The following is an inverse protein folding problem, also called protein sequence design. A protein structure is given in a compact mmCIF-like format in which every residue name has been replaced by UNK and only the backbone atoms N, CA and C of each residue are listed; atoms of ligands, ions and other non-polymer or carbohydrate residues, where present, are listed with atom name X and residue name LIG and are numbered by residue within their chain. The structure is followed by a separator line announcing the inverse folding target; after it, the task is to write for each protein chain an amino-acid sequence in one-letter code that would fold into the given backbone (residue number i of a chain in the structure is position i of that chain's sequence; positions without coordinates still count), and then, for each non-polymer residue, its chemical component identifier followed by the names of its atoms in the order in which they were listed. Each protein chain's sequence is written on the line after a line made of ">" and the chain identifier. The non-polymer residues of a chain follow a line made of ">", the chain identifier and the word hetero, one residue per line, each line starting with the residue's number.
data_IF_403580197923
#
_entry.id   IF_403580197923
#
_cell.length_a   1.000
_cell.length_b   1.000
_cell.length_c   1.000
_cell.angle_alpha   90.00
_cell.angle_beta   90.00
_cell.angle_gamma   90.00
#
_symmetry.space_group_name_H-M   'P 1'
#
loop_
_entity.id
_entity.type
_entity.pdbx_description
1 polymer ?
#
# COMPACT_ATOMS: atom_id res chain seq x y z
N UNK A 1 18.62 9.09 17.91
CA UNK A 1 18.42 8.55 16.79
C UNK A 1 17.51 8.13 16.25
N UNK A 2 16.32 8.04 17.21
CA UNK A 2 15.00 7.17 16.75
C UNK A 2 14.83 7.37 15.31
N UNK A 3 14.70 6.45 14.34
CA UNK A 3 13.88 6.78 12.81
C UNK A 3 13.03 6.28 13.31
N UNK A 4 11.50 7.23 12.92
CA UNK A 4 10.12 6.77 13.42
C UNK A 4 10.22 5.47 12.33
N UNK A 5 9.25 4.55 12.53
CA UNK A 5 9.03 3.66 11.83
C UNK A 5 8.00 4.48 10.78
N UNK A 6 8.38 4.24 9.58
CA UNK A 6 7.44 4.90 8.42
C UNK A 6 5.96 3.72 7.95
N UNK A 7 5.24 4.71 8.79
CA UNK A 7 4.09 4.02 9.10
C UNK A 7 2.92 4.06 7.56
N UNK A 8 3.98 3.74 6.04
CA UNK A 8 3.21 3.67 5.09
C UNK A 8 4.50 2.96 4.13
N UNK A 9 3.96 2.96 3.27
CA UNK A 9 4.65 2.31 2.16
C UNK A 9 5.09 3.71 1.40
N UNK A 10 5.72 3.36 0.38
CA UNK A 10 6.64 4.66 -0.50
C UNK A 10 7.00 4.07 -1.55
N UNK A 11 6.30 4.44 -2.59
CA UNK A 11 6.72 4.47 -3.92
C UNK A 11 6.94 5.34 -5.19
N UNK A 12 7.18 5.52 -6.21
CA UNK A 12 7.97 7.00 -6.57
C UNK A 12 7.09 8.17 -6.14
N UNK A 13 5.95 9.31 -6.32
CA UNK A 13 5.33 9.97 -5.52
C UNK A 13 4.56 9.49 -4.71
N UNK A 14 3.71 8.35 -4.33
CA UNK A 14 2.96 7.62 -4.06
C UNK A 14 3.18 7.21 -2.61
N UNK A 15 2.06 7.43 -1.36
CA UNK A 15 2.69 6.99 0.24
C UNK A 15 1.13 5.60 -0.16
N UNK A 16 1.40 4.82 0.67
CA UNK A 16 0.09 3.56 1.09
C UNK A 16 -0.21 3.58 2.26
N UNK A 17 -1.31 3.27 2.74
CA UNK A 17 -1.39 2.99 4.30
C UNK A 17 -1.16 1.31 4.37
N UNK A 18 -0.93 0.80 5.64
CA UNK A 18 -0.37 -0.55 5.98
C UNK A 18 -1.63 -0.50 7.03
N UNK A 19 -2.31 -1.72 6.88
CA UNK A 19 -3.48 -2.16 7.85
C UNK A 19 -3.19 -3.97 7.73
N UNK A 20 -3.89 -4.46 8.88
CA UNK A 20 -4.01 -5.81 8.61
C UNK A 20 -5.50 -6.21 9.55
N UNK A 21 -6.19 -7.32 9.36
CA UNK A 21 -7.32 -7.98 9.31
C UNK A 21 -7.21 -8.98 9.78
N UNK A 22 -7.16 -8.91 11.41
CA UNK A 22 -7.25 -10.21 11.85
C UNK A 22 -8.56 -11.31 11.70
N UNK A 23 -9.34 -10.34 11.14
CA UNK A 23 -10.92 -11.82 10.96
C UNK A 23 -10.21 -12.57 9.36
N UNK A 24 -9.69 -11.90 8.57
CA UNK A 24 -9.39 -12.80 7.12
C UNK A 24 -7.96 -12.86 7.17
N UNK A 25 -7.08 -12.58 8.08
CA UNK A 25 -5.86 -13.17 8.01
C UNK A 25 -4.67 -12.17 7.11
N UNK A 26 -5.22 -11.11 6.39
CA UNK A 26 -4.67 -10.09 5.46
C UNK A 26 -4.21 -8.71 5.90
N UNK A 27 -3.22 -8.55 4.95
CA UNK A 27 -2.83 -7.55 4.74
C UNK A 27 -3.07 -6.45 3.83
N UNK A 28 -3.73 -5.37 3.84
CA UNK A 28 -4.30 -4.09 3.31
C UNK A 28 -3.87 -3.24 2.99
N UNK A 29 -3.97 -2.38 1.96
CA UNK A 29 -3.63 -0.50 2.38
C UNK A 29 -4.18 -0.15 1.02
N UNK A 30 -4.19 1.04 0.54
CA UNK A 30 -4.70 1.87 -0.23
C UNK A 30 -4.07 3.29 -0.62
N UNK A 31 -3.60 3.46 -1.82
CA UNK A 31 -3.24 4.71 -1.86
C UNK A 31 -3.10 5.92 -1.72
N UNK A 32 -2.69 6.81 -1.06
CA UNK A 32 -2.95 7.98 -0.17
C UNK A 32 -2.73 9.16 -1.16
N UNK A 33 -3.35 10.32 -1.01
CA UNK A 33 -3.34 11.84 -1.35
C UNK A 33 -3.86 11.53 -3.22
N UNK A 34 -4.24 10.81 -3.82
CA UNK A 34 -5.25 10.77 -4.65
C UNK A 34 -6.53 11.21 -4.49
N UNK A 35 -7.37 11.31 -5.78
CA UNK A 35 -8.46 11.09 -5.87
C UNK A 35 -9.37 10.36 -5.93
N UNK A 36 -8.77 9.35 -6.29
CA UNK A 36 -9.50 7.76 -6.79
C UNK A 36 -9.34 6.98 -5.77
N UNK A 37 -9.95 5.72 -5.49
CA UNK A 37 -9.55 4.85 -4.73
C UNK A 37 -8.53 3.56 -5.58
N UNK A 38 -7.76 3.28 -4.61
CA UNK A 38 -7.34 2.23 -5.30
C UNK A 38 -6.85 1.79 -3.91
N UNK A 39 -7.22 0.42 -3.95
CA UNK A 39 -6.96 -0.42 -2.62
C UNK A 39 -6.06 -1.46 -3.26
N UNK A 40 -5.01 -2.33 -2.47
CA UNK A 40 -4.46 -3.66 -2.38
C UNK A 40 -4.12 -4.24 -1.35
N UNK A 41 -4.41 -5.12 -1.26
CA UNK A 41 -4.24 -6.58 -0.11
C UNK A 41 -3.27 -7.58 -0.32
N UNK A 42 -2.47 -8.06 0.16
CA UNK A 42 -1.63 -9.76 0.85
C UNK A 42 -1.67 -10.36 1.51
N UNK A 43 -1.88 -11.91 1.68
CA UNK A 43 -1.28 -12.54 2.69
C UNK A 43 -0.58 -12.50 3.64
N UNK A 44 0.56 -12.05 2.80
CA UNK A 44 1.88 -12.04 4.08
C UNK A 44 2.33 -10.25 3.67
N UNK A 45 2.96 -9.68 4.71
CA UNK A 45 3.18 -8.27 4.77
C UNK A 45 4.47 -8.39 4.23
N UNK A 46 5.59 -9.04 3.57
CA UNK A 46 6.63 -9.28 3.11
C UNK A 46 5.78 -8.74 1.55
N UNK A 47 4.55 -9.47 0.86
CA UNK A 47 3.65 -9.00 -0.30
C UNK A 47 3.27 -8.31 -0.14
N UNK A 48 2.75 -7.56 0.36
CA UNK A 48 1.98 -5.65 1.00
C UNK A 48 2.84 -4.70 -0.04
N UNK A 49 4.21 -4.75 -0.49
CA UNK A 49 4.89 -3.74 -0.64
C UNK A 49 5.03 -4.30 -2.00
N UNK A 50 4.79 -5.41 -2.47
CA UNK A 50 4.72 -5.77 -4.13
C UNK A 50 3.22 -5.57 -4.48
N UNK A 51 2.20 -5.47 -3.68
CA UNK A 51 0.87 -5.49 -4.48
C UNK A 51 0.60 -3.68 -4.55
N UNK A 52 1.29 -3.54 -3.39
CA UNK A 52 1.24 -1.81 -3.67
C UNK A 52 1.93 -1.09 -4.73
N UNK A 53 3.39 -1.72 -4.96
CA UNK A 53 4.08 -0.87 -6.11
C UNK A 53 3.44 -1.43 -7.33
N UNK A 54 2.38 -2.70 -7.86
CA UNK A 54 1.35 -3.12 -8.48
C UNK A 54 0.27 -2.04 -8.80
N UNK A 55 -0.61 -1.93 -7.82
CA UNK A 55 -1.73 -0.73 -7.56
C UNK A 55 -1.24 0.47 -7.89
N UNK A 56 0.06 0.98 -7.89
CA UNK A 56 0.69 2.48 -8.40
C UNK A 56 0.90 2.29 -10.08
N UNK A 57 1.43 1.46 -10.30
CA UNK A 57 1.70 1.05 -11.97
C UNK A 57 0.32 1.40 -12.56
N UNK A 58 -0.55 0.28 -12.07
CA UNK A 58 -1.73 0.37 -12.93
C UNK A 58 -2.54 1.31 -12.67
N UNK A 59 -2.37 2.53 -11.65
CA UNK A 59 -2.85 3.67 -11.35
C UNK A 59 -2.48 4.36 -12.32
N UNK A 60 -1.02 4.56 -12.91
CA UNK A 60 -0.39 5.65 -13.63
C UNK A 60 -1.34 4.97 -15.24
N UNK A 61 -0.82 3.83 -15.31
CA UNK A 61 -1.20 3.16 -16.52
C UNK A 61 -2.77 3.44 -17.24
N UNK A 62 -3.88 3.55 -16.50
CA UNK A 62 -4.77 3.85 -16.59
C UNK A 62 -5.56 5.31 -15.80
N UNK A 63 -4.59 6.36 -16.11
CA UNK A 63 -4.66 7.65 -16.61
C UNK A 63 -4.41 8.45 -17.50
#
# INVERSE_FOLDING_TARGET
>A
MIRPLENHLKYKNYKGSIHYSSADGVWYGKILEINDLVSYEAELKENLKKVFVEAVEDYLRNK
#
